data_IF_997094318189
#
_entry.id   IF_997094318189
#
_cell.length_a   1.000
_cell.length_b   1.000
_cell.length_c   1.000
_cell.angle_alpha   90.00
_cell.angle_beta   90.00
_cell.angle_gamma   90.00
#
_symmetry.space_group_name_H-M   'P 1'
#
loop_
_entity.id
_entity.type
_entity.pdbx_description
1 polymer ?
#
# COMPACT_ATOMS: atom_id res chain seq x y z
N UNK A 1 -5.50 11.27 -12.63
CA UNK A 1 -3.46 11.67 -12.45
C UNK A 1 -2.71 10.21 -12.60
N UNK A 2 -1.91 10.32 -13.62
CA UNK A 2 -0.97 9.26 -13.55
C UNK A 2 -0.09 8.81 -12.27
N UNK A 3 0.21 10.13 -11.58
CA UNK A 3 1.68 10.81 -10.92
C UNK A 3 0.95 10.16 -9.18
N UNK A 4 -0.20 10.24 -9.21
CA UNK A 4 -1.06 9.81 -7.96
C UNK A 4 -1.07 8.90 -7.22
N UNK A 5 -1.03 7.80 -8.61
CA UNK A 5 -0.95 6.12 -8.22
C UNK A 5 0.79 5.84 -7.95
N UNK A 6 1.95 6.47 -8.75
CA UNK A 6 2.75 6.05 -8.05
C UNK A 6 3.88 6.72 -7.18
N UNK A 7 3.10 7.90 -6.42
CA UNK A 7 2.97 8.24 -5.06
C UNK A 7 2.48 7.28 -3.47
N UNK A 8 1.52 6.63 -4.36
CA UNK A 8 0.90 5.51 -3.21
C UNK A 8 1.89 4.39 -3.44
N UNK A 9 1.91 3.92 -4.62
CA UNK A 9 2.69 2.83 -4.71
C UNK A 9 4.15 2.57 -3.88
N UNK A 10 4.87 4.31 -3.86
CA UNK A 10 6.03 4.36 -3.65
C UNK A 10 6.02 3.90 -2.05
N UNK A 11 4.73 4.88 -1.26
CA UNK A 11 4.54 4.64 0.13
C UNK A 11 4.17 3.32 0.45
N UNK A 12 3.14 2.97 -0.21
CA UNK A 12 3.39 1.06 0.36
C UNK A 12 4.68 0.04 0.21
N UNK A 13 5.65 0.59 -0.75
CA UNK A 13 6.27 -0.22 -0.67
C UNK A 13 7.73 0.61 0.53
N UNK A 14 7.71 1.46 0.91
CA UNK A 14 8.51 2.12 1.83
C UNK A 14 7.72 1.57 3.30
N UNK A 15 6.14 1.80 3.59
CA UNK A 15 6.02 0.90 4.63
C UNK A 15 6.49 -0.93 5.21
N UNK A 16 5.98 -1.19 4.06
CA UNK A 16 6.08 -2.77 4.28
C UNK A 16 7.66 -3.31 4.29
N UNK A 17 8.52 -2.25 3.42
CA UNK A 17 10.16 -2.28 3.88
C UNK A 17 10.43 -2.05 4.94
N UNK A 18 9.97 -0.79 5.43
CA UNK A 18 10.77 -0.40 7.06
C UNK A 18 9.83 -1.14 8.39
N UNK A 19 8.71 -1.58 8.25
CA UNK A 19 7.94 -2.44 9.17
C UNK A 19 7.73 -3.19 8.91
N UNK A 20 7.93 -4.07 8.06
CA UNK A 20 7.68 -5.37 6.88
C UNK A 20 6.07 -5.53 7.40
N UNK A 21 6.15 -7.22 7.18
CA UNK A 21 4.61 -7.67 7.22
C UNK A 21 3.67 -6.98 7.78
N UNK A 22 2.90 -6.73 6.95
CA UNK A 22 1.40 -6.02 8.16
C UNK A 22 -0.19 -6.70 7.40
N UNK A 23 -1.21 -6.58 8.47
CA UNK A 23 -2.34 -6.73 7.78
C UNK A 23 -2.73 -5.97 6.61
N UNK A 24 -3.57 -5.85 5.60
CA UNK A 24 -4.17 -4.94 4.96
C UNK A 24 -4.99 -3.55 5.43
N UNK A 25 -5.78 -3.84 6.42
CA UNK A 25 -6.50 -2.35 6.61
C UNK A 25 -5.60 -1.50 8.07
N UNK A 26 -4.19 -1.88 8.30
CA UNK A 26 -3.32 -1.44 8.84
C UNK A 26 -2.28 -0.55 7.75
N UNK A 27 -1.96 -1.38 7.16
CA UNK A 27 -0.89 -0.91 5.25
C UNK A 27 -1.62 0.52 4.90
N UNK A 28 -3.62 0.22 4.31
CA UNK A 28 -4.04 1.28 3.58
C UNK A 28 -4.00 2.66 4.88
N UNK A 29 -4.54 2.33 6.27
CA UNK A 29 -4.41 3.48 7.62
C UNK A 29 -3.05 3.85 7.68
N UNK A 30 -2.04 3.11 7.62
CA UNK A 30 -0.75 3.90 7.56
C UNK A 30 -0.28 4.86 6.30
N UNK A 31 -0.26 4.18 5.53
CA UNK A 31 -0.13 4.95 3.80
C UNK A 31 -1.33 6.04 4.26
N UNK A 32 -2.27 6.08 4.18
CA UNK A 32 -2.92 7.47 4.31
C UNK A 32 -2.76 8.42 5.29
N UNK A 33 -2.35 8.00 6.57
CA UNK A 33 -1.25 9.49 7.78
C UNK A 33 -0.36 9.76 7.76
N UNK A 34 0.55 8.58 6.53
CA UNK A 34 1.91 9.48 6.21
C UNK A 34 2.03 10.28 4.90
N UNK A 35 0.92 10.31 4.08
CA UNK A 35 0.70 10.86 2.73
C UNK A 35 0.27 12.29 3.17
N UNK A 36 -0.48 12.04 3.85
CA UNK A 36 -1.16 13.23 4.45
C UNK A 36 -1.93 14.27 3.84
N UNK A 37 -2.96 13.65 2.11
CA UNK A 37 -3.17 14.00 1.20
C UNK A 37 -4.64 13.19 0.84
N UNK A 38 -5.74 13.80 1.53
CA UNK A 38 -6.89 12.90 1.16
C UNK A 38 -7.22 13.07 0.23
N UNK A 39 -6.92 13.31 -1.08
CA UNK A 39 -7.66 13.38 -2.17
C UNK A 39 -6.55 11.80 -3.10
N UNK A 40 -5.87 11.60 -1.76
CA UNK A 40 -5.25 10.44 -2.76
C UNK A 40 -5.45 9.05 -2.01
N UNK A 41 -6.90 9.33 -0.64
CA UNK A 41 -7.61 8.12 -0.09
C UNK A 41 -8.14 6.90 -1.03
N UNK A 42 -8.80 7.71 -2.50
CA UNK A 42 -9.20 6.96 -3.14
C UNK A 42 -8.64 5.40 -3.86
N UNK A 43 -7.54 6.23 -4.23
CA UNK A 43 -6.40 5.73 -4.89
C UNK A 43 -5.24 4.64 -4.27
N UNK A 44 -5.81 4.54 -2.98
CA UNK A 44 -4.83 3.75 -1.84
C UNK A 44 -4.80 2.05 -2.00
N UNK A 45 -6.47 2.01 -2.18
CA UNK A 45 -7.07 0.29 -2.00
C UNK A 45 -6.76 -0.08 -3.78
N UNK A 46 -7.06 0.66 -4.67
CA UNK A 46 -6.97 0.19 -5.87
C UNK A 46 -5.49 0.22 -6.53
N UNK A 47 -4.36 1.09 -5.51
CA UNK A 47 -2.79 0.93 -5.87
C UNK A 47 -2.75 -0.48 -5.21
N UNK A 48 -2.60 -0.68 -4.03
CA UNK A 48 -2.65 -2.00 -3.17
C UNK A 48 -3.02 -3.39 -4.19
N UNK A 49 -4.41 -3.26 -4.68
CA UNK A 49 -5.27 -4.03 -5.21
C UNK A 49 -4.52 -4.14 -6.88
N UNK A 50 -3.95 -3.76 -7.38
CA UNK A 50 -3.19 -3.82 -9.08
C UNK A 50 -1.48 -4.47 -8.81
N UNK A 51 -0.96 -3.57 -7.03
CA UNK A 51 0.35 -4.76 -6.90
C UNK A 51 0.09 -5.58 -6.33
N UNK A 52 -0.83 -6.30 -5.91
CA UNK A 52 -1.77 -7.61 -5.39
C UNK A 52 -1.86 -8.38 -6.61
N UNK A 53 -2.57 -7.79 -7.67
CA UNK A 53 -2.77 -8.70 -9.27
C UNK A 53 -1.65 -8.98 -10.21
N UNK A 54 -0.65 -7.37 -9.51
CA UNK A 54 1.11 -7.64 -10.45
C UNK A 54 2.08 -8.65 -9.45
N UNK A 55 1.56 -9.37 -8.75
CA UNK A 55 2.85 -10.28 -7.78
C UNK A 55 4.01 -9.13 -7.33
N UNK A 56 3.14 -7.70 -7.38
CA UNK A 56 4.56 -7.05 -6.32
C UNK A 56 4.59 -7.13 -4.85
N UNK A 57 2.89 -7.32 -4.10
CA UNK A 57 3.00 -7.71 -2.78
C UNK A 57 1.77 -9.20 -2.72
N UNK A 58 2.37 -9.96 -2.11
CA UNK A 58 1.73 -10.75 -1.95
C UNK A 58 1.09 -10.69 -0.46
N UNK A 59 0.26 -12.07 -0.06
CA UNK A 59 0.07 -12.37 1.49
C UNK A 59 0.73 -13.30 1.71
N UNK A 60 1.80 -13.30 3.08
CA UNK A 60 2.06 -14.68 3.53
C UNK A 60 1.07 -15.55 4.40
N UNK A 61 1.46 -16.56 5.03
CA UNK A 61 1.18 -17.45 5.65
C UNK A 61 -0.21 -16.97 6.54
N UNK A 62 0.40 -16.21 7.54
CA UNK A 62 -0.97 -15.50 8.47
C UNK A 62 -1.60 -14.09 8.04
N UNK A 63 -1.79 -14.46 6.53
CA UNK A 63 -2.56 -13.16 6.24
C UNK A 63 -2.40 -11.91 6.04
N UNK A 64 -0.69 -11.81 6.00
CA UNK A 64 -0.18 -10.15 6.41
C UNK A 64 0.36 -9.85 4.95
N UNK A 65 0.32 -8.56 4.46
CA UNK A 65 1.46 -7.85 3.12
C UNK A 65 3.04 -7.91 3.26
N UNK A 66 3.33 -8.54 1.93
CA UNK A 66 4.76 -8.37 2.27
C UNK A 66 5.34 -7.79 0.76
N UNK A 67 6.54 -7.86 0.40
CA UNK A 67 7.15 -7.65 -1.14
C UNK A 67 7.85 -8.94 -1.62
#
# INVERSE_FOLDING_TARGET
MPNSMLFVEQAIRMLLKEEGPMERELLIRQVYNDMKLPDLEPFIESTLGLMIGKNEVKFDEDGKLHL
#
